data_IF_030795513166
#
_entry.id   IF_030795513166
#
_cell.length_a   1.000
_cell.length_b   1.000
_cell.length_c   1.000
_cell.angle_alpha   90.00
_cell.angle_beta   90.00
_cell.angle_gamma   90.00
#
_symmetry.space_group_name_H-M   'P 1'
#
loop_
_entity.id
_entity.type
_entity.pdbx_description
1 polymer ?
#
# COMPACT_ATOMS: atom_id res chain seq x y z
N UNK A 1 6.67 10.66 -13.23
CA UNK A 1 6.06 11.06 -11.76
C UNK A 1 6.25 12.25 -11.40
N UNK A 2 5.57 12.93 -10.86
CA UNK A 2 5.14 14.30 -9.95
C UNK A 2 5.89 14.07 -7.93
N UNK A 3 6.27 14.70 -7.93
CA UNK A 3 6.89 14.43 -6.08
C UNK A 3 5.87 14.38 -5.48
N UNK A 4 4.59 14.51 -5.67
CA UNK A 4 3.48 14.39 -4.37
C UNK A 4 3.71 13.08 -4.56
N UNK A 5 3.51 12.36 -5.87
CA UNK A 5 3.18 10.85 -6.04
C UNK A 5 3.88 10.00 -5.29
N UNK A 6 4.94 10.14 -4.89
CA UNK A 6 6.86 9.44 -4.62
C UNK A 6 6.39 9.48 -3.03
N UNK A 7 6.05 10.85 -2.68
CA UNK A 7 5.87 10.88 -1.03
C UNK A 7 4.49 10.09 -0.44
N UNK A 8 3.40 9.91 -1.62
CA UNK A 8 2.07 9.23 -0.99
C UNK A 8 2.44 7.95 -1.14
N UNK A 9 3.01 7.58 -2.22
CA UNK A 9 3.47 6.24 -2.30
C UNK A 9 4.07 5.66 -1.09
N UNK A 10 4.88 6.44 -0.48
CA UNK A 10 5.88 5.82 0.64
C UNK A 10 4.96 6.37 1.94
N UNK A 11 4.59 7.29 1.77
CA UNK A 11 3.47 7.16 3.36
C UNK A 11 2.14 6.15 3.68
N UNK A 12 1.69 5.83 2.17
CA UNK A 12 1.01 4.80 2.39
C UNK A 12 1.24 2.88 2.54
N UNK A 13 2.27 3.00 2.17
CA UNK A 13 3.26 1.64 2.48
C UNK A 13 3.98 2.00 4.34
N UNK A 14 4.19 2.92 4.35
CA UNK A 14 4.81 3.28 6.41
C UNK A 14 3.52 2.91 6.68
N UNK A 15 2.32 3.61 6.30
CA UNK A 15 0.99 3.52 7.25
C UNK A 15 0.44 1.51 7.18
N UNK A 16 0.99 1.13 6.05
CA UNK A 16 0.93 -0.23 5.58
C UNK A 16 1.16 -1.09 6.83
N UNK A 17 2.49 -1.02 6.73
CA UNK A 17 3.86 -1.61 7.84
C UNK A 17 3.02 -1.37 8.94
N UNK A 18 2.82 0.22 10.02
CA UNK A 18 2.34 0.24 11.26
C UNK A 18 1.28 -0.50 11.59
N UNK A 19 0.60 -0.03 10.48
CA UNK A 19 -0.45 -1.07 10.64
C UNK A 19 -0.26 -2.73 10.90
N UNK A 20 -0.04 -3.44 10.29
CA UNK A 20 0.65 -4.64 10.25
C UNK A 20 1.11 -4.95 11.25
N UNK A 21 1.81 -3.88 11.93
CA UNK A 21 2.72 -3.99 13.07
C UNK A 21 2.07 -4.50 14.63
N UNK A 22 0.92 -3.76 14.36
CA UNK A 22 -0.21 -3.72 15.52
C UNK A 22 -0.56 -4.81 15.22
N UNK A 23 -1.19 -5.83 14.22
CA UNK A 23 -1.88 -6.78 14.03
C UNK A 23 -0.75 -8.11 14.84
N UNK A 24 0.11 -8.10 14.13
CA UNK A 24 1.34 -9.26 14.42
C UNK A 24 1.89 -9.10 15.73
N UNK A 25 1.90 -10.08 16.42
CA UNK A 25 2.76 -10.18 17.63
C UNK A 25 4.23 -10.81 17.35
N UNK A 26 4.93 -9.97 18.35
CA UNK A 26 6.38 -10.07 17.57
C UNK A 26 6.61 -11.65 18.26
N UNK A 27 7.20 -12.61 17.10
CA UNK A 27 7.36 -13.94 18.01
C UNK A 27 7.70 -15.00 16.94
N UNK A 28 7.67 -14.51 15.44
CA UNK A 28 7.61 -15.44 14.42
C UNK A 28 8.63 -14.87 13.78
N UNK A 29 9.82 -15.82 13.57
CA UNK A 29 10.67 -16.06 12.53
C UNK A 29 11.11 -14.90 11.62
N UNK A 30 11.96 -15.39 11.19
CA UNK A 30 13.22 -13.91 10.09
C UNK A 30 12.79 -14.76 8.66
N UNK A 31 11.96 -16.02 8.44
CA UNK A 31 11.42 -16.41 7.25
C UNK A 31 10.41 -15.42 7.19
N UNK A 32 9.31 -15.00 8.17
CA UNK A 32 8.15 -14.69 8.04
C UNK A 32 7.96 -12.86 7.65
N UNK A 33 9.76 -12.66 7.96
CA UNK A 33 9.75 -11.02 7.76
C UNK A 33 9.80 -10.76 6.83
N UNK A 34 10.38 -12.05 5.23
CA UNK A 34 10.27 -11.61 4.23
C UNK A 34 9.01 -11.40 3.63
N UNK A 35 8.39 -12.54 3.60
CA UNK A 35 6.86 -13.10 3.24
C UNK A 35 5.97 -11.95 3.62
N UNK A 36 5.92 -11.72 5.08
CA UNK A 36 5.25 -10.48 5.76
C UNK A 36 5.85 -8.80 4.68
N UNK A 37 7.13 -8.72 4.61
CA UNK A 37 7.51 -7.39 3.69
C UNK A 37 6.89 -7.42 2.46
N UNK A 38 7.44 -8.75 2.08
CA UNK A 38 6.25 -8.95 0.15
C UNK A 38 4.76 -8.42 0.39
N UNK A 39 3.88 -8.83 1.53
CA UNK A 39 2.93 -8.50 1.65
C UNK A 39 2.42 -7.37 1.62
N UNK A 40 2.74 -6.74 2.33
CA UNK A 40 2.92 -5.59 2.72
C UNK A 40 3.43 -4.50 1.75
N UNK A 41 4.19 -4.53 0.74
CA UNK A 41 4.53 -4.01 -0.08
C UNK A 41 3.53 -4.05 -1.52
N UNK A 42 2.82 -5.56 -1.80
CA UNK A 42 2.22 -5.58 -2.50
C UNK A 42 0.20 -4.74 -2.12
N UNK A 43 0.02 -5.03 -0.70
CA UNK A 43 -0.96 -3.85 -0.24
C UNK A 43 -0.68 -2.40 -1.01
N UNK A 44 0.48 -2.09 -0.65
CA UNK A 44 0.33 -0.63 -0.53
C UNK A 44 0.76 -0.17 -2.16
N UNK A 45 1.09 -1.24 -2.66
CA UNK A 45 0.89 -0.79 -4.27
C UNK A 45 -0.30 -0.95 -4.99
N UNK A 46 -0.94 -1.93 -4.45
CA UNK A 46 -2.52 -1.92 -4.73
C UNK A 46 -3.38 -1.00 -4.38
N UNK A 47 -3.04 -0.21 -2.80
CA UNK A 47 -4.04 0.56 -2.38
C UNK A 47 -3.28 2.57 -2.94
N UNK A 48 -2.40 2.22 -3.89
CA UNK A 48 -2.19 3.43 -4.54
C UNK A 48 -2.84 3.46 -5.91
N UNK A 49 -2.78 2.14 -6.41
CA UNK A 49 -3.63 2.01 -7.91
C UNK A 49 -5.01 2.09 -7.51
N UNK A 50 -5.65 1.55 -6.52
CA UNK A 50 -7.48 1.46 -6.25
C UNK A 50 -7.80 2.69 -5.56
N UNK A 51 -7.15 3.49 -4.90
CA UNK A 51 -7.67 4.89 -3.74
C UNK A 51 -7.27 5.64 -4.47
N UNK A 52 -5.40 6.21 -4.74
CA UNK A 52 -5.39 7.17 -5.37
C UNK A 52 -5.39 7.34 -6.59
N UNK A 53 -5.75 6.24 -7.27
CA UNK A 53 -5.57 6.54 -8.71
C UNK A 53 -4.41 6.88 -9.91
N UNK A 54 -3.14 6.27 -8.74
CA UNK A 54 -1.88 6.31 -9.71
C UNK A 54 -1.65 5.19 -10.86
N UNK A 55 -1.18 5.67 -11.59
CA UNK A 55 -0.58 4.91 -12.77
C UNK A 55 0.30 3.95 -11.92
N UNK A 56 0.09 2.55 -12.57
CA UNK A 56 0.98 1.21 -12.52
C UNK A 56 2.49 1.88 -12.79
N UNK A 57 2.93 2.05 -14.09
CA UNK A 57 4.06 2.96 -14.33
C UNK A 57 4.77 3.46 -12.78
N UNK A 58 4.26 5.14 -12.77
CA UNK A 58 4.25 5.69 -11.46
C UNK A 58 4.66 5.06 -10.34
N UNK A 59 3.80 4.19 -10.02
CA UNK A 59 3.80 3.16 -8.45
C UNK A 59 5.35 2.55 -8.31
N UNK A 60 5.46 1.55 -9.97
CA UNK A 60 6.50 1.41 -10.13
C UNK A 60 7.63 2.26 -9.96
N UNK A 61 7.98 3.17 -10.87
CA UNK A 61 8.70 4.04 -10.29
C UNK A 61 8.78 4.20 -8.98
N UNK A 62 8.06 4.99 -8.19
CA UNK A 62 8.45 5.29 -6.45
C UNK A 62 8.74 3.91 -5.45
N UNK A 63 8.47 2.74 -6.37
CA UNK A 63 8.72 1.69 -5.30
C UNK A 63 10.16 1.16 -6.21
N UNK A 64 10.49 1.62 -7.22
CA UNK A 64 11.70 0.71 -7.66
C UNK A 64 11.50 -0.65 -8.65
N UNK A 65 10.56 -0.93 -8.71
CA UNK A 65 9.82 -1.92 -9.96
C UNK A 65 9.62 -1.51 -11.05
N UNK A 66 9.34 -2.25 -11.48
CA UNK A 66 8.68 -2.25 -12.90
C UNK A 66 6.95 -2.31 -12.80
N UNK A 67 6.56 -2.25 -13.96
CA UNK A 67 4.85 -1.65 -14.16
C UNK A 67 4.28 -3.21 -13.48
N UNK A 68 4.95 -4.51 -14.50
CA UNK A 68 4.20 -5.40 -14.46
C UNK A 68 4.34 -6.28 -12.80
N UNK A 69 5.54 -5.95 -12.16
CA UNK A 69 4.99 -6.21 -10.60
C UNK A 69 4.24 -5.47 -9.77
N UNK A 70 4.19 -4.61 -10.39
CA UNK A 70 2.55 -3.78 -9.59
C UNK A 70 1.37 -4.16 -9.95
N UNK A 71 0.90 -4.95 -11.24
CA UNK A 71 0.22 -5.22 -12.10
C UNK A 71 -0.22 -6.57 -11.17
N UNK A 72 1.01 -7.78 -11.04
CA UNK A 72 0.91 -8.33 -10.11
C UNK A 72 1.19 -8.52 -8.97
N UNK A 73 0.81 -7.17 -8.39
CA UNK A 73 0.54 -7.15 -6.83
C UNK A 73 -0.98 -6.92 -6.84
N UNK A 74 -1.35 -6.22 -7.55
CA UNK A 74 -2.99 -6.05 -7.52
C UNK A 74 -3.84 -6.58 -7.82
N UNK A 75 -3.37 -7.84 -8.89
CA UNK A 75 -4.10 -9.09 -8.62
C UNK A 75 -4.08 -9.58 -7.66
N UNK A 76 -2.88 -9.97 -7.02
CA UNK A 76 -2.88 -10.71 -5.59
C UNK A 76 -3.47 -10.48 -4.47
N UNK A 77 -3.77 -9.46 -4.74
CA UNK A 77 -4.17 -8.58 -3.49
C UNK A 77 -6.20 -8.30 -3.57
N UNK A 78 -6.41 -8.59 -5.06
CA UNK A 78 -7.76 -8.51 -5.25
C UNK A 78 -8.69 -10.19 -5.22
N UNK A 79 -7.77 -10.49 -5.56
CA UNK A 79 -7.88 -12.80 -5.47
C UNK A 79 -7.67 -13.10 -3.54
N UNK A 80 -6.91 -12.25 -2.20
CA UNK A 80 -7.06 -12.21 -0.86
C UNK A 80 -8.39 -11.39 -0.37
N UNK A 81 -8.79 -10.60 -1.14
CA UNK A 81 -10.37 -10.01 -0.43
C UNK A 81 -11.55 -11.07 -0.33
N UNK A 82 -11.19 -11.92 -0.93
CA UNK A 82 -12.40 -13.32 -0.99
C UNK A 82 -12.04 -13.78 0.53
N UNK A 83 -10.90 -13.37 1.57
CA UNK A 83 -10.63 -13.62 2.83
C UNK A 83 -11.22 -12.44 3.75
N UNK A 84 -12.56 -12.27 4.48
CA UNK A 84 -13.16 -11.39 5.03
C UNK A 84 -12.25 -10.82 6.23
N UNK A 85 -11.63 -11.45 6.78
CA UNK A 85 -10.73 -10.90 7.91
C UNK A 85 -9.32 -9.85 7.09
N UNK A 86 -9.13 -10.24 6.04
CA UNK A 86 -8.16 -9.55 4.94
C UNK A 86 -8.73 -7.41 4.81
N UNK A 87 -10.13 -8.50 4.03
CA UNK A 87 -10.98 -7.66 3.64
C UNK A 87 -11.57 -6.53 4.83
N UNK A 88 -11.26 -6.62 5.89
CA UNK A 88 -11.98 -5.30 6.67
C UNK A 88 -10.98 -4.50 7.13
N UNK A 89 -9.55 -5.32 6.99
CA UNK A 89 -8.47 -4.81 7.37
C UNK A 89 -8.05 -3.86 5.83
N UNK A 90 -8.05 -4.14 5.00
CA UNK A 90 -8.24 -3.52 3.62
C UNK A 90 -8.85 -2.38 3.69
N UNK A 91 -10.21 -2.31 4.21
CA UNK A 91 -10.89 -1.22 4.28
C UNK A 91 -10.89 -0.38 5.38
N UNK A 92 -9.68 -0.30 6.21
CA UNK A 92 -9.33 0.44 7.48
C UNK A 92 -8.32 1.30 6.52
N UNK A 93 -7.63 0.60 6.17
CA UNK A 93 -6.30 1.13 4.82
C UNK A 93 -6.88 2.11 4.16
N UNK A 94 -7.77 1.85 2.95
CA UNK A 94 -8.33 2.58 2.10
C UNK A 94 -9.33 3.80 2.73
N UNK A 95 -9.60 3.90 3.95
CA UNK A 95 -10.24 4.85 4.70
C UNK A 95 -9.02 5.81 5.46
N UNK A 96 -8.17 5.31 5.47
CA UNK A 96 -6.32 5.93 5.99
C UNK A 96 -5.97 6.68 4.73
N UNK A 97 -5.67 6.27 3.64
CA UNK A 97 -4.84 6.55 2.46
C UNK A 97 -5.88 7.58 1.70
N UNK A 98 -7.56 7.46 2.13
CA UNK A 98 -8.28 8.26 1.43
C UNK A 98 -8.20 9.66 2.45
N UNK A 99 -8.13 9.95 3.66
CA UNK A 99 -7.46 10.74 4.46
C UNK A 99 -6.13 11.12 4.08
N UNK A 100 -4.88 10.17 4.19
CA UNK A 100 -3.69 10.92 3.37
C UNK A 100 -4.11 11.93 2.41
N UNK A 101 -4.73 11.25 1.41
CA UNK A 101 -4.39 11.71 0.39
C UNK A 101 -5.45 13.69 0.12
N UNK A 102 -6.43 13.67 0.81
CA UNK A 102 -6.86 15.02 1.05
C UNK A 102 -5.79 15.98 1.73
N UNK A 103 -4.96 15.40 3.30
CA UNK A 103 -4.56 16.36 3.67
C UNK A 103 -3.25 16.68 2.63
N UNK A 104 -2.75 15.85 1.72
CA UNK A 104 -1.77 15.97 0.58
C UNK A 104 -2.28 17.15 -0.41
N UNK A 105 -3.50 16.93 -0.60
CA UNK A 105 -4.31 18.26 -1.67
C UNK A 105 -4.01 19.38 -0.72
N UNK A 106 -4.36 19.43 0.66
CA UNK A 106 -4.89 21.04 1.24
C UNK A 106 -3.64 21.76 1.62
N UNK A 107 -2.30 20.75 1.30
CA UNK A 107 -1.16 21.65 1.65
C UNK A 107 -0.76 22.07 0.68
N UNK A 108 -1.53 22.03 -0.75
CA UNK A 108 -0.85 22.56 -1.82
C UNK A 108 -1.98 23.91 -2.81
N UNK A 109 -2.05 24.32 -1.36
CA UNK A 109 -3.24 25.45 -2.03
C UNK A 109 -2.40 26.59 -0.50
N UNK A 110 -1.20 25.99 0.70
CA UNK A 110 -0.82 27.36 1.37
C UNK A 110 0.46 27.49 0.58
#
# INVERSE_FOLDING_TARGET
MKPDSRLLCHSVARVTEEIFAIFHSPGLSQAGSRRQRCHIRQIAMYLCHVVLSLPQQDIGQAFGYDRSTVSHACHVIEDRRENAALDEILGVLERLVTVLSTVAKEGRHG
#
